data_IF_595617750528
#
_entry.id   IF_595617750528
#
_cell.length_a   1.000
_cell.length_b   1.000
_cell.length_c   1.000
_cell.angle_alpha   90.00
_cell.angle_beta   90.00
_cell.angle_gamma   90.00
#
_symmetry.space_group_name_H-M   'P 1'
#
loop_
_entity.id
_entity.type
_entity.pdbx_description
1 polymer ?
#
# COMPACT_ATOMS: atom_id res chain seq x y z
N UNK A 1 -1.76 -2.01 -35.23
CA UNK A 1 -2.23 -2.95 -33.80
C UNK A 1 -3.93 -2.46 -33.98
N UNK A 2 -4.35 -3.32 -33.74
CA UNK A 2 -5.98 -3.32 -33.15
C UNK A 2 -6.43 -3.18 -31.46
N UNK A 3 -6.71 -2.34 -30.98
CA UNK A 3 -6.94 -2.05 -29.74
C UNK A 3 -8.02 -3.10 -29.00
N UNK A 4 -7.56 -4.15 -28.66
CA UNK A 4 -8.23 -5.52 -27.76
C UNK A 4 -9.26 -4.80 -27.00
N UNK A 5 -10.78 -5.10 -27.31
CA UNK A 5 -11.85 -4.69 -25.74
C UNK A 5 -11.57 -5.01 -24.36
N UNK A 6 -11.94 -5.12 -23.33
CA UNK A 6 -11.43 -5.40 -21.64
C UNK A 6 -12.22 -6.80 -21.94
N UNK A 7 -13.41 -7.16 -22.31
CA UNK A 7 -14.30 -8.13 -22.28
C UNK A 7 -13.60 -9.02 -23.10
N UNK A 8 -13.15 -8.88 -23.98
CA UNK A 8 -12.00 -10.02 -24.76
C UNK A 8 -10.73 -10.62 -24.12
N UNK A 9 -10.32 -9.86 -23.07
CA UNK A 9 -9.30 -10.24 -22.02
C UNK A 9 -10.46 -11.17 -20.93
N UNK A 10 -11.58 -11.12 -20.63
CA UNK A 10 -12.01 -11.38 -19.67
C UNK A 10 -12.11 -13.27 -21.16
N UNK A 11 -12.72 -13.12 -21.79
CA UNK A 11 -13.13 -14.39 -22.59
C UNK A 11 -12.20 -15.24 -22.78
N UNK A 12 -10.99 -14.87 -22.91
CA UNK A 12 -9.59 -15.58 -23.09
C UNK A 12 -8.72 -15.85 -21.64
N UNK A 13 -9.46 -15.44 -21.03
CA UNK A 13 -8.85 -16.15 -19.47
C UNK A 13 -7.68 -14.87 -19.19
N UNK A 14 -7.30 -14.20 -20.14
CA UNK A 14 -5.51 -13.34 -20.23
C UNK A 14 -6.06 -12.43 -18.24
N UNK A 15 -7.51 -12.07 -18.05
CA UNK A 15 -7.58 -11.13 -17.19
C UNK A 15 -8.82 -12.33 -16.67
N UNK A 16 -9.00 -11.62 -15.02
CA UNK A 16 -10.35 -11.96 -14.39
C UNK A 16 -10.81 -11.11 -13.80
N UNK A 17 -12.42 -11.14 -13.33
CA UNK A 17 -12.80 -10.28 -11.75
C UNK A 17 -12.22 -10.73 -10.70
N UNK A 18 -11.89 -9.62 -10.24
CA UNK A 18 -11.76 -10.05 -8.91
C UNK A 18 -12.67 -9.01 -8.13
N UNK A 19 -13.17 -9.63 -6.87
CA UNK A 19 -13.87 -9.17 -5.51
C UNK A 19 -12.93 -8.60 -4.77
N UNK A 20 -13.62 -7.54 -3.82
CA UNK A 20 -12.58 -7.58 -2.71
C UNK A 20 -12.41 -8.38 -1.77
N UNK A 21 -11.20 -8.46 -1.22
CA UNK A 21 -11.09 -9.18 -0.50
C UNK A 21 -10.26 -8.47 1.35
N UNK A 22 -12.01 -8.08 1.71
CA UNK A 22 -11.57 -7.56 3.07
C UNK A 22 -10.43 -8.00 4.04
N UNK A 23 -10.23 -9.86 4.41
CA UNK A 23 -9.16 -10.50 4.98
C UNK A 23 -7.94 -9.52 4.60
N UNK A 24 -7.36 -9.55 3.29
CA UNK A 24 -6.69 -8.90 3.03
C UNK A 24 -6.26 -7.18 3.59
N UNK A 25 -7.50 -6.80 3.22
CA UNK A 25 -7.35 -4.91 3.52
C UNK A 25 -7.69 -5.22 5.31
N UNK A 26 -7.91 -6.16 5.90
CA UNK A 26 -7.88 -5.70 7.59
C UNK A 26 -6.15 -6.11 7.91
N UNK A 27 -5.36 -6.80 7.03
CA UNK A 27 -4.16 -7.60 6.84
C UNK A 27 -3.43 -6.26 7.06
N UNK A 28 -3.54 -5.59 5.94
CA UNK A 28 -2.61 -4.31 5.46
C UNK A 28 -3.02 -3.19 6.62
N UNK A 29 -4.28 -2.53 7.37
CA UNK A 29 -4.38 -1.97 7.97
C UNK A 29 -3.87 -2.25 9.38
N UNK A 30 -3.64 -3.40 10.08
CA UNK A 30 -2.95 -4.06 10.79
C UNK A 30 -1.13 -3.95 10.92
N UNK A 31 -0.83 -4.08 9.86
CA UNK A 31 0.67 -4.24 9.27
C UNK A 31 1.18 -2.32 9.39
N UNK A 32 0.33 -1.73 8.49
CA UNK A 32 0.72 -0.23 8.79
C UNK A 32 0.23 0.71 10.04
N UNK A 33 -0.21 -0.12 10.68
CA UNK A 33 -0.48 0.21 12.46
C UNK A 33 0.91 0.24 13.10
N UNK A 34 1.28 -1.04 12.57
CA UNK A 34 3.15 -1.29 12.92
C UNK A 34 4.07 -0.64 12.34
N UNK A 35 4.33 -0.29 11.49
CA UNK A 35 4.72 1.06 10.46
C UNK A 35 4.38 2.23 11.09
N UNK A 36 3.46 2.69 11.22
CA UNK A 36 3.00 3.90 11.96
C UNK A 36 3.78 4.05 13.18
N UNK A 37 3.33 2.77 14.26
CA UNK A 37 4.33 3.71 15.39
C UNK A 37 5.76 2.99 15.99
N UNK A 38 6.07 2.37 14.51
CA UNK A 38 7.69 2.42 14.54
C UNK A 38 8.27 3.80 14.18
N UNK A 39 8.13 4.17 13.50
CA UNK A 39 8.30 5.48 12.41
C UNK A 39 8.42 6.28 13.52
N UNK A 40 7.21 6.48 14.68
CA UNK A 40 7.13 7.28 15.61
C UNK A 40 7.80 7.32 16.51
N UNK A 41 7.97 5.85 16.42
CA UNK A 41 9.59 5.75 18.12
C UNK A 41 10.53 6.10 17.20
N UNK A 42 10.86 5.83 16.01
CA UNK A 42 12.01 6.17 15.27
C UNK A 42 12.15 7.72 16.03
N UNK A 43 11.00 8.80 14.96
CA UNK A 43 11.18 10.22 15.24
C UNK A 43 11.59 10.62 16.77
N UNK A 44 10.78 10.00 17.77
CA UNK A 44 11.17 10.47 19.25
C UNK A 44 12.90 9.72 19.52
N UNK A 45 12.93 8.94 19.25
CA UNK A 45 14.43 8.29 19.39
C UNK A 45 16.04 8.88 18.81
N UNK A 46 15.55 8.57 17.49
CA UNK A 46 16.79 9.43 16.79
C UNK A 46 16.59 11.44 16.47
N UNK A 47 17.87 12.09 17.02
CA UNK A 47 17.82 13.48 16.84
C UNK A 47 17.56 13.96 15.56
N UNK A 48 17.06 14.78 15.41
CA UNK A 48 16.30 15.30 14.11
C UNK A 48 17.69 15.63 13.23
N UNK A 49 18.82 15.99 13.66
CA UNK A 49 20.28 16.06 12.74
C UNK A 49 21.02 15.13 12.24
N UNK A 50 20.17 13.83 13.14
CA UNK A 50 21.27 12.57 12.78
C UNK A 50 20.28 11.64 11.89
N UNK A 51 18.71 11.93 11.57
CA UNK A 51 17.82 11.48 10.78
C UNK A 51 17.94 11.70 9.14
N UNK A 52 17.68 10.59 8.74
CA UNK A 52 17.73 10.88 7.26
C UNK A 52 16.32 10.97 6.60
N UNK A 53 15.84 12.60 6.13
CA UNK A 53 14.83 12.73 5.90
C UNK A 53 14.09 12.20 4.85
N UNK A 54 14.81 11.64 3.67
CA UNK A 54 14.03 10.78 2.51
C UNK A 54 13.41 9.56 3.08
N UNK A 55 13.91 9.22 4.27
CA UNK A 55 13.29 7.74 5.42
C UNK A 55 11.77 7.71 5.69
N UNK A 56 12.09 9.23 6.03
CA UNK A 56 10.79 10.09 7.06
C UNK A 56 9.57 9.72 5.65
N UNK A 57 10.18 10.61 4.14
CA UNK A 57 8.77 10.91 3.32
C UNK A 57 8.63 9.81 2.88
N UNK A 58 9.50 8.58 3.05
CA UNK A 58 9.22 7.08 1.93
C UNK A 58 8.40 6.26 3.29
N UNK A 59 8.78 6.21 4.15
CA UNK A 59 7.90 5.40 5.25
C UNK A 59 6.52 6.10 5.27
N UNK A 60 6.20 7.55 5.69
CA UNK A 60 5.23 8.29 5.01
C UNK A 60 4.43 7.77 3.83
N UNK A 61 4.72 7.77 2.61
CA UNK A 61 4.56 7.52 1.44
C UNK A 61 3.95 6.03 1.34
N UNK A 62 4.75 5.13 2.24
CA UNK A 62 4.60 3.73 1.87
C UNK A 62 3.24 3.22 2.65
N UNK A 63 3.20 4.13 4.19
CA UNK A 63 2.13 3.74 4.69
C UNK A 63 0.80 4.50 4.45
N UNK A 64 0.92 5.84 3.47
CA UNK A 64 -0.29 6.14 2.82
C UNK A 64 -0.85 5.17 1.85
N UNK A 65 0.20 5.03 1.31
CA UNK A 65 -0.55 3.86 -0.21
C UNK A 65 -1.04 2.75 0.14
N UNK A 66 -0.52 2.39 1.50
CA UNK A 66 -1.25 0.57 2.04
C UNK A 66 -2.45 1.31 2.70
N UNK A 67 -2.54 1.91 3.30
CA UNK A 67 -4.03 2.38 3.70
C UNK A 67 -4.77 3.10 2.19
N UNK A 68 -4.32 3.53 1.02
CA UNK A 68 -5.45 3.30 -0.07
C UNK A 68 -5.97 2.30 -0.65
N UNK A 69 -4.68 1.33 -0.75
CA UNK A 69 -4.94 0.17 -0.82
C UNK A 69 -5.86 -0.48 -0.13
N UNK A 70 -5.86 -0.78 0.94
CA UNK A 70 -6.88 -1.68 2.25
C UNK A 70 -8.16 -0.60 1.47
N UNK A 71 -8.26 0.36 1.08
CA UNK A 71 -9.72 0.89 0.99
C UNK A 71 -10.32 0.38 -0.72
N UNK A 72 -9.25 -0.11 -1.46
CA UNK A 72 -9.36 -0.26 -2.76
C UNK A 72 -9.86 -1.84 -2.38
N UNK A 73 -9.46 -3.05 -1.77
CA UNK A 73 -9.52 -4.23 -1.24
C UNK A 73 -10.69 -4.44 -0.40
#
# INVERSE_FOLDING_TARGET
>A
MSIRRFEEFLDSGAVKRQSPNRQRAFSIIEETGGKTRFLGVSMKSVPSKEMNPNFIVDSCYDIIIEMVRARML
#
